data_IF_405783424564
#
_entry.id   IF_405783424564
#
_cell.length_a   1.000
_cell.length_b   1.000
_cell.length_c   1.000
_cell.angle_alpha   90.00
_cell.angle_beta   90.00
_cell.angle_gamma   90.00
#
_symmetry.space_group_name_H-M   'P 1'
#
loop_
_entity.id
_entity.type
_entity.pdbx_description
1 polymer ?
#
# COMPACT_ATOMS: atom_id res chain seq x y z
N UNK A 1 -16.43 -16.46 0.50
CA UNK A 1 -16.65 -16.57 -0.67
C UNK A 1 -14.63 -16.69 -1.19
N UNK A 2 -14.81 -17.55 -2.32
CA UNK A 2 -13.36 -16.99 -2.72
C UNK A 2 -13.34 -16.02 -3.47
N UNK A 3 -12.08 -14.99 -3.39
CA UNK A 3 -12.17 -13.45 -3.85
C UNK A 3 -10.90 -14.01 -4.51
N UNK A 4 -11.17 -14.09 -5.78
CA UNK A 4 -9.87 -13.38 -7.06
C UNK A 4 -9.38 -12.22 -7.27
N UNK A 5 -8.05 -11.80 -6.59
CA UNK A 5 -7.63 -10.13 -7.19
C UNK A 5 -7.12 -10.54 -8.24
N UNK A 6 -7.52 -9.43 -8.83
CA UNK A 6 -6.69 -8.09 -10.44
C UNK A 6 -5.25 -8.23 -10.02
N UNK A 7 -4.35 -8.66 -10.75
CA UNK A 7 -3.15 -8.44 -10.67
C UNK A 7 -2.94 -7.45 -10.77
N UNK A 8 -3.38 -6.08 -11.49
CA UNK A 8 -3.74 -4.65 -11.52
C UNK A 8 -4.04 -4.19 -9.54
N UNK A 9 -4.51 -4.79 -9.00
CA UNK A 9 -4.43 -4.70 -7.84
C UNK A 9 -3.33 -4.50 -6.69
N UNK A 10 -2.32 -5.70 -7.79
CA UNK A 10 -1.15 -6.21 -6.72
C UNK A 10 0.37 -4.82 -6.99
N UNK A 11 0.41 -4.69 -6.16
CA UNK A 11 1.35 -3.47 -6.34
C UNK A 11 3.03 -4.31 -6.76
N UNK A 12 3.71 -2.85 -7.40
CA UNK A 12 4.90 -3.17 -8.25
C UNK A 12 5.73 -2.31 -8.12
N UNK A 13 5.54 -0.82 -7.64
CA UNK A 13 7.37 -0.92 -6.85
C UNK A 13 6.96 -0.87 -5.59
N UNK A 14 8.65 -0.98 -4.84
CA UNK A 14 8.54 -2.03 -3.17
C UNK A 14 9.07 -0.70 -3.12
N UNK A 15 9.32 0.04 -3.17
CA UNK A 15 9.39 1.41 -2.30
C UNK A 15 8.48 2.84 -2.23
N UNK A 16 8.30 2.27 -0.88
CA UNK A 16 7.38 3.60 -0.60
C UNK A 16 7.67 5.24 -0.41
N UNK A 17 9.04 5.07 0.13
CA UNK A 17 9.50 6.52 -0.52
C UNK A 17 9.29 6.95 -1.73
N UNK A 18 9.66 6.08 -2.66
CA UNK A 18 9.18 6.70 -4.14
C UNK A 18 7.63 6.77 -4.31
N UNK A 19 6.96 6.49 -3.57
CA UNK A 19 5.77 6.53 -3.50
C UNK A 19 5.46 8.22 -2.99
N UNK A 20 5.93 8.45 -2.04
CA UNK A 20 5.84 10.03 -1.87
C UNK A 20 7.12 11.20 -1.98
N UNK A 21 7.72 10.06 -3.09
CA UNK A 21 8.30 11.63 -3.83
C UNK A 21 6.97 11.44 -5.07
N UNK A 22 6.79 10.43 -5.31
CA UNK A 22 5.76 10.94 -6.73
C UNK A 22 4.13 12.30 -6.30
N UNK A 23 4.12 11.80 -4.97
CA UNK A 23 2.85 12.43 -4.33
C UNK A 23 3.08 13.98 -4.23
N UNK A 24 4.36 14.43 -3.84
CA UNK A 24 4.99 15.20 -3.50
C UNK A 24 6.06 16.17 -5.03
N UNK A 25 5.97 15.44 -5.97
CA UNK A 25 6.13 15.66 -7.06
C UNK A 25 4.95 16.52 -7.78
N UNK A 26 3.53 15.88 -7.64
CA UNK A 26 2.60 16.08 -7.93
C UNK A 26 2.07 17.27 -7.19
N UNK A 27 2.10 17.49 -6.32
CA UNK A 27 1.67 18.45 -5.62
C UNK A 27 1.88 19.96 -5.76
N UNK A 28 3.52 19.85 -5.90
CA UNK A 28 4.13 20.87 -6.19
C UNK A 28 4.26 21.70 -7.92
N UNK A 29 2.74 20.37 -8.64
CA UNK A 29 3.00 20.50 -10.07
C UNK A 29 4.12 20.51 -10.75
N UNK A 30 5.40 19.38 -10.46
CA UNK A 30 6.29 19.14 -10.96
C UNK A 30 6.03 17.58 -12.34
N UNK A 31 7.04 17.33 -13.01
CA UNK A 31 6.96 16.14 -13.74
C UNK A 31 7.39 15.20 -12.94
N UNK A 32 6.48 14.31 -13.11
CA UNK A 32 6.59 12.75 -12.93
C UNK A 32 7.17 11.94 -13.53
N UNK A 33 8.80 11.57 -13.42
CA UNK A 33 8.90 10.56 -14.76
C UNK A 33 10.25 10.56 -14.27
N UNK A 34 10.84 9.36 -14.92
CA UNK A 34 12.54 8.83 -14.53
C UNK A 34 13.44 9.52 -13.68
N UNK A 35 13.62 10.56 -14.42
CA UNK A 35 14.51 11.52 -13.63
C UNK A 35 14.11 12.33 -12.63
N UNK A 36 12.75 12.50 -12.11
CA UNK A 36 12.48 13.49 -10.65
C UNK A 36 12.51 12.17 -10.33
N UNK A 37 11.75 10.82 -10.70
CA UNK A 37 11.43 10.45 -9.19
C UNK A 37 13.09 9.08 -8.92
N UNK A 38 14.09 9.47 -9.63
CA UNK A 38 15.13 9.12 -9.76
C UNK A 38 15.41 7.53 -9.65
N UNK A 39 14.34 6.80 -10.94
CA UNK A 39 14.00 5.39 -11.23
C UNK A 39 14.27 5.14 -12.58
N UNK A 40 14.45 3.95 -13.18
CA UNK A 40 14.30 3.50 -14.61
C UNK A 40 13.20 3.27 -14.75
N UNK A 41 13.04 4.01 -16.28
CA UNK A 41 11.71 4.76 -17.12
C UNK A 41 10.80 3.44 -16.94
N UNK A 42 10.60 2.22 -16.86
CA UNK A 42 9.62 1.14 -17.07
C UNK A 42 8.89 1.30 -15.15
N UNK A 43 10.06 1.91 -14.66
CA UNK A 43 9.03 1.83 -12.65
C UNK A 43 8.63 3.10 -12.60
N UNK A 44 8.30 4.11 -13.31
CA UNK A 44 7.42 5.57 -13.51
C UNK A 44 5.92 5.14 -13.52
N UNK A 45 5.46 3.86 -13.47
CA UNK A 45 4.12 3.11 -14.16
C UNK A 45 4.36 2.27 -13.04
N UNK A 46 4.94 1.99 -12.35
CA UNK A 46 4.83 1.02 -11.13
C UNK A 46 4.37 2.28 -9.73
N UNK A 47 4.95 3.04 -9.55
CA UNK A 47 5.15 4.11 -8.72
C UNK A 47 3.83 4.57 -8.86
N UNK A 48 3.21 4.98 -10.18
CA UNK A 48 1.97 5.62 -10.37
C UNK A 48 0.55 4.63 -9.99
N UNK A 49 0.86 3.27 -10.21
CA UNK A 49 -0.04 1.98 -10.11
C UNK A 49 0.20 1.95 -8.11
N UNK A 50 1.20 2.14 -7.91
CA UNK A 50 1.25 2.03 -6.75
C UNK A 50 0.42 3.04 -5.38
N UNK A 51 0.55 4.56 -6.18
CA UNK A 51 -0.02 5.14 -5.75
C UNK A 51 -1.48 5.16 -5.59
N UNK A 52 -1.95 4.76 -6.81
CA UNK A 52 -3.54 4.08 -7.29
C UNK A 52 -3.87 3.10 -5.69
N UNK A 53 -2.96 1.89 -5.95
CA UNK A 53 -3.38 1.22 -5.05
C UNK A 53 -3.56 1.97 -3.53
N UNK A 54 -2.96 2.78 -2.92
CA UNK A 54 -2.99 3.44 -1.81
C UNK A 54 -3.71 4.12 -1.41
N UNK A 55 -4.67 4.83 -2.82
CA UNK A 55 -5.69 5.97 -3.02
C UNK A 55 -5.32 7.27 -2.85
N UNK A 56 -4.26 7.54 -3.11
CA UNK A 56 -3.05 8.56 -2.79
C UNK A 56 -3.84 9.52 -4.21
N UNK A 57 -4.17 8.95 -5.70
CA UNK A 57 -4.37 9.25 -6.78
C UNK A 57 -5.17 8.44 -7.37
N UNK A 58 -5.96 9.35 -8.31
CA UNK A 58 -7.22 8.76 -9.11
C UNK A 58 -6.78 8.08 -10.19
N UNK A 59 -7.62 7.42 -10.60
CA UNK A 59 -7.02 7.08 -12.34
C UNK A 59 -6.85 7.69 -13.02
N UNK A 60 -7.25 9.29 -13.08
CA UNK A 60 -6.95 10.45 -14.27
C UNK A 60 -5.54 10.90 -13.91
N UNK A 61 -5.30 10.09 -12.50
CA UNK A 61 -3.31 10.88 -11.89
C UNK A 61 -3.57 11.38 -10.91
N UNK A 62 -4.69 12.13 -10.95
CA UNK A 62 -5.20 13.71 -10.03
C UNK A 62 -4.82 13.15 -8.34
N UNK A 63 -4.51 13.69 -7.18
CA UNK A 63 -4.21 13.79 -5.96
C UNK A 63 -5.82 13.63 -5.13
N UNK A 64 -5.91 12.36 -4.33
CA UNK A 64 -7.17 12.25 -3.70
C UNK A 64 -6.67 13.02 -2.55
N UNK A 65 -7.96 13.74 -1.87
CA UNK A 65 -7.72 14.19 -0.27
C UNK A 65 -6.86 13.76 0.60
N UNK A 66 -6.80 12.28 0.63
CA UNK A 66 -5.34 11.65 0.90
C UNK A 66 -4.13 11.38 0.58
N UNK A 67 -4.25 11.41 -0.92
CA UNK A 67 -2.57 11.81 -1.69
C UNK A 67 -2.29 13.58 -0.83
N UNK A 68 -2.96 14.39 -0.86
CA UNK A 68 -3.15 15.41 -0.34
C UNK A 68 -2.68 15.86 0.79
N UNK A 69 -3.22 15.15 1.84
CA UNK A 69 -2.90 14.89 3.06
C UNK A 69 -1.37 14.42 3.11
N UNK A 70 -1.11 13.51 2.67
CA UNK A 70 0.38 13.18 2.20
C UNK A 70 1.51 13.86 2.09
N UNK A 71 1.07 14.73 0.89
CA UNK A 71 2.20 15.80 0.70
C UNK A 71 2.27 16.79 1.78
N UNK A 72 1.32 17.18 2.28
CA UNK A 72 1.26 18.09 3.77
C UNK A 72 1.56 17.57 5.08
N UNK A 73 1.83 16.21 5.10
CA UNK A 73 2.53 16.14 6.26
C UNK A 73 3.92 15.49 6.46
N UNK A 74 4.53 15.41 7.92
CA UNK A 74 5.90 14.98 7.94
C UNK A 74 5.94 13.17 7.96
N UNK A 75 6.74 12.77 7.94
CA UNK A 75 7.53 11.40 7.18
C UNK A 75 6.68 10.48 8.23
N UNK A 76 6.52 10.77 9.77
CA UNK A 76 5.92 9.51 10.77
C UNK A 76 4.91 9.69 10.14
N UNK A 77 3.98 10.79 10.27
CA UNK A 77 2.52 10.80 9.36
C UNK A 77 2.28 10.16 8.35
N UNK A 78 3.06 10.66 7.01
CA UNK A 78 3.36 9.54 5.77
C UNK A 78 2.81 7.78 6.33
N UNK A 79 3.95 7.52 6.95
CA UNK A 79 4.30 5.96 7.04
C UNK A 79 2.83 5.52 8.06
N UNK A 80 2.42 6.33 9.11
CA UNK A 80 1.04 5.85 9.32
C UNK A 80 -0.23 6.15 8.65
N UNK A 81 -0.15 7.22 7.79
CA UNK A 81 -1.64 7.26 6.43
C UNK A 81 -1.12 5.82 6.03
N UNK A 82 0.33 5.34 5.45
CA UNK A 82 0.07 4.85 3.75
C UNK A 82 0.16 3.43 4.78
N UNK A 83 0.34 2.89 5.94
CA UNK A 83 0.15 1.62 6.90
C UNK A 83 -1.48 1.53 7.09
N UNK A 84 -2.13 2.62 7.26
CA UNK A 84 -3.78 2.19 7.14
C UNK A 84 -4.32 2.37 5.39
N UNK A 85 -3.96 2.96 4.58
CA UNK A 85 -4.15 2.50 3.28
C UNK A 85 -3.74 1.71 2.45
N UNK A 86 -2.54 1.01 3.25
CA UNK A 86 -2.47 -0.52 2.42
C UNK A 86 -3.30 -1.46 3.26
N UNK A 87 -3.27 -1.66 4.48
CA UNK A 87 -4.34 -2.74 5.30
C UNK A 87 -5.67 -2.47 4.32
N UNK A 88 -6.36 -1.29 4.29
CA UNK A 88 -7.59 -0.74 3.41
C UNK A 88 -7.53 -0.83 1.86
N UNK A 89 -6.49 -1.40 1.21
CA UNK A 89 -6.03 -1.89 -0.45
C UNK A 89 -6.88 -3.37 -0.28
N UNK A 90 -7.43 -3.35 -1.73
CA UNK A 90 -8.07 -4.96 -1.70
C UNK A 90 -7.05 -5.69 -1.73
N UNK A 91 -5.73 -5.62 -2.42
CA UNK A 91 -5.28 -6.87 -2.66
C UNK A 91 -4.82 -7.35 -0.79
N UNK A 92 -4.22 -6.38 0.37
CA UNK A 92 -4.00 -6.89 1.80
C UNK A 92 -5.34 -7.33 2.07
N UNK A 93 -6.29 -6.59 2.12
CA UNK A 93 -7.58 -6.77 2.58
C UNK A 93 -7.99 -8.60 2.53
N UNK A 94 -7.68 -8.66 0.88
CA UNK A 94 -8.15 -10.04 0.41
C UNK A 94 -6.61 -10.87 0.94
N UNK A 95 -5.69 -10.56 1.22
CA UNK A 95 -4.68 -11.05 2.12
C UNK A 95 -5.18 -11.68 3.77
N UNK A 96 -6.00 -10.14 4.30
CA UNK A 96 -5.50 -10.97 5.54
C UNK A 96 -6.83 -12.03 5.91
N UNK A 97 -8.23 -11.67 4.71
CA UNK A 97 -8.94 -12.82 4.92
C UNK A 97 -8.59 -13.90 4.58
N UNK A 98 -7.97 -14.11 3.79
CA UNK A 98 -7.14 -15.43 2.86
C UNK A 98 -6.95 -16.19 4.72
N UNK A 99 -6.33 -15.76 5.30
CA UNK A 99 -5.68 -16.62 6.84
C UNK A 99 -6.15 -16.16 7.36
N UNK A 100 -7.85 -15.80 7.43
CA UNK A 100 -8.51 -15.56 8.86
C UNK A 100 -7.85 -14.77 10.04
N UNK A 101 -7.37 -13.44 9.45
CA UNK A 101 -6.11 -12.37 10.32
C UNK A 101 -7.50 -11.31 10.48
N UNK A 102 -7.07 -10.53 11.61
CA UNK A 102 -7.83 -9.34 11.91
C UNK A 102 -7.49 -8.29 11.28
N UNK A 103 -5.85 -7.84 11.28
CA UNK A 103 -5.59 -6.77 10.54
C UNK A 103 -4.36 -6.95 9.82
N UNK A 104 -3.72 -6.06 9.73
CA UNK A 104 -2.29 -6.04 8.58
C UNK A 104 -0.66 -6.37 9.45
N UNK A 105 -1.12 -6.59 10.52
CA UNK A 105 0.31 -6.49 11.82
C UNK A 105 0.39 -7.87 12.00
N UNK A 106 -0.28 -8.59 11.98
CA UNK A 106 -0.67 -10.26 12.08
C UNK A 106 0.02 -11.00 10.97
N UNK A 107 0.10 -10.34 9.35
CA UNK A 107 0.77 -10.97 8.66
C UNK A 107 2.10 -11.20 8.42
N UNK A 108 2.15 -13.06 8.62
CA UNK A 108 3.64 -13.27 8.08
C UNK A 108 3.56 -12.86 6.39
N UNK A 109 4.73 -11.51 6.71
CA UNK A 109 4.80 -11.59 5.06
C UNK A 109 5.73 -12.58 4.27
N UNK A 110 6.11 -13.37 4.57
CA UNK A 110 6.44 -15.05 3.66
C UNK A 110 5.12 -15.93 2.93
N UNK A 111 4.12 -15.49 3.61
CA UNK A 111 2.80 -15.91 2.91
C UNK A 111 2.52 -15.12 1.66
N UNK A 112 3.33 -14.24 1.28
CA UNK A 112 2.73 -13.60 0.52
C UNK A 112 2.85 -13.99 -0.80
N UNK A 113 3.69 -14.76 -1.12
CA UNK A 113 3.84 -15.53 -2.70
C UNK A 113 2.64 -16.72 -2.46
N UNK A 114 2.71 -17.32 -1.47
CA UNK A 114 1.73 -18.51 -1.80
C UNK A 114 -0.15 -18.02 -1.78
N UNK A 115 -0.08 -16.66 -0.75
CA UNK A 115 -1.33 -15.77 -1.00
C UNK A 115 -1.35 -15.48 -2.68
N UNK A 116 -0.53 -14.91 -3.44
CA UNK A 116 -0.26 -14.82 -4.56
C UNK A 116 -0.99 -15.98 -5.62
N UNK A 117 -0.57 -16.96 -5.50
CA UNK A 117 -0.84 -18.01 -6.17
C UNK A 117 -1.90 -18.34 -6.11
N UNK A 118 -2.60 -18.65 -4.92
CA UNK A 118 -4.41 -18.84 -4.65
C UNK A 118 -4.53 -17.76 -4.88
N UNK A 119 -4.87 -16.51 -4.88
CA UNK A 119 -5.42 -15.80 -5.27
C UNK A 119 -5.61 -14.82 -6.01
N UNK A 120 -4.23 -14.83 -6.84
CA UNK A 120 -4.39 -14.13 -8.34
C UNK A 120 -3.63 -14.76 -9.51
N UNK A 121 -4.53 -15.37 -10.07
CA UNK A 121 -4.03 -16.90 -11.14
C UNK A 121 -3.04 -16.20 -12.13
N UNK A 122 -4.10 -14.75 -12.87
CA UNK A 122 -2.88 -13.97 -13.56
C UNK A 122 -1.72 -13.89 -13.40
N UNK A 123 -1.27 -14.04 -12.16
CA UNK A 123 0.37 -14.05 -11.93
C UNK A 123 1.34 -15.22 -12.13
N UNK A 124 1.79 -15.38 -12.82
CA UNK A 124 2.61 -16.65 -13.14
C UNK A 124 3.95 -16.49 -12.99
N UNK A 125 4.87 -17.47 -12.79
CA UNK A 125 6.65 -17.52 -13.24
C UNK A 125 7.49 -16.66 -12.44
N UNK A 126 8.33 -15.62 -12.81
CA UNK A 126 8.97 -14.55 -11.72
C UNK A 126 8.40 -13.60 -11.49
N UNK A 127 6.76 -13.24 -12.20
CA UNK A 127 6.02 -12.22 -12.06
C UNK A 127 5.48 -12.42 -10.44
N UNK A 128 5.14 -13.48 -9.99
CA UNK A 128 4.51 -13.37 -8.53
C UNK A 128 5.75 -13.70 -7.84
N UNK A 129 6.92 -14.09 -7.90
CA UNK A 129 7.80 -13.78 -6.90
C UNK A 129 8.03 -12.19 -6.99
N UNK A 130 8.30 -11.64 -8.01
CA UNK A 130 8.26 -9.96 -7.90
C UNK A 130 7.54 -9.18 -6.81
N UNK A 131 6.03 -9.72 -7.53
CA UNK A 131 4.97 -9.29 -6.72
C UNK A 131 4.87 -9.59 -5.40
N UNK A 132 4.79 -10.68 -4.52
CA UNK A 132 5.51 -11.19 -3.63
C UNK A 132 6.24 -10.31 -2.28
N UNK A 133 7.31 -10.04 -3.15
CA UNK A 133 8.83 -9.34 -2.77
C UNK A 133 8.13 -8.32 -2.33
N UNK A 134 7.18 -7.74 -3.44
CA UNK A 134 6.89 -5.78 -3.12
C UNK A 134 6.12 -6.06 -2.11
N UNK A 135 4.85 -6.78 -2.14
CA UNK A 135 4.27 -7.08 -0.60
C UNK A 135 5.02 -7.02 0.64
N UNK A 136 5.76 -8.24 0.63
CA UNK A 136 7.02 -8.33 2.22
C UNK A 136 7.26 -7.16 2.14
N UNK A 137 7.79 -6.02 1.11
CA UNK A 137 8.83 -4.75 1.63
C UNK A 137 8.12 -3.99 1.80
N UNK A 138 6.99 -3.94 1.85
CA UNK A 138 5.83 -2.71 1.99
C UNK A 138 5.66 -3.13 3.50
N UNK A 139 5.14 -4.35 3.78
CA UNK A 139 4.97 -4.53 5.15
C UNK A 139 6.01 -4.21 6.09
N UNK A 140 7.13 -4.54 5.51
CA UNK A 140 8.83 -4.33 6.84
C UNK A 140 8.22 -3.12 6.72
N UNK A 141 8.33 -2.04 5.67
CA UNK A 141 8.64 -0.54 5.72
C UNK A 141 7.48 -0.09 6.55
N UNK A 142 6.02 -0.66 6.45
CA UNK A 142 5.08 0.09 7.55
C UNK A 142 4.48 -0.28 8.43
N UNK A 143 4.83 -1.56 8.67
CA UNK A 143 4.46 -2.31 10.13
C UNK A 143 4.82 -1.20 11.11
N UNK A 144 6.11 -1.13 11.48
CA UNK A 144 6.36 0.34 12.45
C UNK A 144 5.80 1.34 12.85
N UNK A 145 5.23 1.12 11.64
CA UNK A 145 4.20 2.75 12.16
C UNK A 145 2.75 2.49 12.15
N UNK A 146 2.53 1.03 12.01
CA UNK A 146 0.98 0.82 11.90
C UNK A 146 0.63 0.84 13.15
N UNK A 147 -0.51 1.49 12.98
CA UNK A 147 -1.30 1.87 14.69
C UNK A 147 -3.20 1.48 14.09
N UNK A 148 -3.44 0.21 15.21
CA UNK A 148 -4.77 -0.34 14.77
C UNK A 148 -5.57 0.87 15.54
N UNK A 149 -6.33 1.96 14.64
CA UNK A 149 -7.05 2.21 15.24
C UNK A 149 -8.57 1.85 15.34
N UNK A 150 -8.76 1.07 14.85
CA UNK A 150 -9.93 0.12 15.75
C UNK A 150 -9.92 0.04 17.45
N UNK A 151 -8.58 -0.70 17.69
CA UNK A 151 -8.15 -1.51 19.07
C UNK A 151 -8.37 -0.09 20.07
N UNK A 152 -7.34 1.24 19.29
CA UNK A 152 -7.21 2.51 20.08
C UNK A 152 -8.67 3.11 20.20
N UNK A 153 -9.82 3.18 19.47
CA UNK A 153 -11.37 3.77 19.43
C UNK A 153 -12.18 2.72 20.49
N UNK A 154 -11.67 1.65 20.65
CA UNK A 154 -12.77 1.06 21.42
C UNK A 154 -11.79 0.73 23.30
N UNK A 155 -10.64 1.20 22.94
CA UNK A 155 -10.33 1.55 24.50
C UNK A 155 -10.76 3.09 24.91
N UNK A 156 -10.54 4.27 23.94
CA UNK A 156 -11.51 5.52 24.32
C UNK A 156 -12.65 5.29 24.66
N UNK A 157 -13.80 4.50 24.21
CA UNK A 157 -15.22 4.41 24.56
C UNK A 157 -14.97 3.81 25.97
N UNK A 158 -14.38 2.96 26.24
CA UNK A 158 -14.57 2.14 27.77
C UNK A 158 -13.53 3.10 28.67
N UNK A 159 -12.51 3.83 28.29
CA UNK A 159 -12.36 4.90 29.40
C UNK A 159 -13.60 5.94 29.88
N UNK A 160 -14.07 6.55 28.25
CA UNK A 160 -15.16 7.59 28.41
C UNK A 160 -16.26 6.67 28.88
N UNK A 161 -16.67 5.81 29.61
CA UNK A 161 -17.67 5.24 30.05
C UNK A 161 -17.92 5.09 31.41
N UNK A 162 -17.52 5.73 32.16
CA UNK A 162 -17.32 5.42 33.90
C UNK A 162 -17.29 6.45 34.27
#
# INVERSE_FOLDING_TARGET
ALTYISSIKVPQGNDIEKVFKLIDLKWNNEPVNAVSLNVEPRLVAYYRQSAHILGFVEYNGELTPQGQRIALSDNNTKYRITANAFEASECVWAWINHFDLTNIAEIDPNTAKDFLTERCPTLSGQTISRRANTLSSWWKQLIPHYLDVKAVNDEKHQKNGV
#
